data_IF_904522589669
#
_entry.id   IF_904522589669
#
_cell.length_a   1.000
_cell.length_b   1.000
_cell.length_c   1.000
_cell.angle_alpha   90.00
_cell.angle_beta   90.00
_cell.angle_gamma   90.00
#
_symmetry.space_group_name_H-M   'P 1'
#
loop_
_entity.id
_entity.type
_entity.pdbx_description
1 polymer ?
#
# COMPACT_ATOMS: atom_id res chain seq x y z
N UNK A 1 21.06 -7.22 11.00
CA UNK A 1 20.59 -8.11 9.54
C UNK A 1 19.54 -8.55 9.78
N UNK A 2 18.29 -9.12 10.54
CA UNK A 2 17.12 -9.12 10.54
C UNK A 2 17.09 -7.54 10.28
N UNK A 3 16.37 -6.31 11.14
CA UNK A 3 15.99 -5.26 10.68
C UNK A 3 16.06 -5.21 9.12
N UNK A 4 16.96 -5.34 8.32
CA UNK A 4 17.12 -4.79 6.69
C UNK A 4 16.14 -6.29 6.10
N UNK A 5 16.23 -7.50 6.81
CA UNK A 5 15.45 -8.20 5.81
C UNK A 5 13.69 -8.04 5.74
N UNK A 6 13.30 -7.55 7.26
CA UNK A 6 12.11 -6.88 7.72
C UNK A 6 11.42 -6.03 6.99
N UNK A 7 12.26 -5.18 6.65
CA UNK A 7 12.04 -4.09 5.98
C UNK A 7 12.01 -4.19 4.58
N UNK A 8 12.75 -4.90 4.24
CA UNK A 8 12.88 -5.64 2.52
C UNK A 8 11.32 -6.42 2.21
N UNK A 9 10.99 -7.02 2.69
CA UNK A 9 9.49 -7.60 2.88
C UNK A 9 8.78 -6.91 3.14
N UNK A 10 8.22 -5.67 4.47
CA UNK A 10 7.66 -4.54 4.63
C UNK A 10 7.32 -3.77 3.01
N UNK A 11 8.53 -3.45 2.49
CA UNK A 11 9.13 -2.87 0.97
C UNK A 11 7.59 -3.59 0.13
N UNK A 12 8.04 -5.00 -0.10
CA UNK A 12 7.44 -5.66 -1.33
C UNK A 12 6.04 -5.49 -0.91
N UNK A 13 5.70 -5.99 0.41
CA UNK A 13 4.42 -5.97 0.29
C UNK A 13 3.84 -4.71 -0.10
N UNK A 14 4.44 -3.62 0.45
CA UNK A 14 3.25 -2.23 -0.10
C UNK A 14 3.34 -1.80 -2.13
N UNK A 15 4.71 -2.50 -2.40
CA UNK A 15 4.93 -2.66 -4.11
C UNK A 15 3.69 -3.65 -4.39
N UNK A 16 3.19 -5.03 -3.65
CA UNK A 16 2.23 -5.35 -4.34
C UNK A 16 1.38 -4.88 -4.20
N UNK A 17 0.53 -4.57 -3.07
CA UNK A 17 -0.81 -3.57 -3.13
C UNK A 17 -0.79 -2.65 -3.49
N UNK A 18 0.17 -1.75 -4.22
CA UNK A 18 0.06 -0.88 -4.98
C UNK A 18 0.06 -0.94 -6.57
N UNK A 19 0.79 -2.21 -6.61
CA UNK A 19 0.43 -2.72 -8.19
C UNK A 19 -1.00 -2.90 -8.44
N UNK A 20 -1.98 -3.96 -7.66
CA UNK A 20 -2.39 -4.49 -7.28
C UNK A 20 -3.92 -3.73 -7.97
N UNK A 21 -3.46 -2.56 -6.72
CA UNK A 21 -4.48 -0.97 -6.74
C UNK A 21 -4.62 -0.92 -8.19
N UNK A 22 -3.72 -0.47 -8.65
CA UNK A 22 -2.84 -0.09 -10.08
C UNK A 22 -4.14 -0.32 -11.64
N UNK A 23 -3.95 -2.00 -11.31
CA UNK A 23 -4.33 -2.80 -12.15
C UNK A 23 -6.43 -2.69 -11.94
N UNK A 24 -6.86 -2.80 -10.61
CA UNK A 24 -7.77 -2.63 -10.39
C UNK A 24 -8.37 -1.26 -10.63
N UNK A 25 -7.56 0.26 -10.70
CA UNK A 25 -8.39 1.21 -11.41
C UNK A 25 -8.29 1.27 -12.89
N UNK A 26 -7.50 0.54 -13.43
CA UNK A 26 -7.59 0.30 -14.83
C UNK A 26 -8.88 -0.64 -15.60
N UNK A 27 -8.82 -1.76 -14.40
CA UNK A 27 -9.43 -2.42 -15.08
C UNK A 27 -11.76 -2.31 -14.75
N UNK A 28 -11.62 -1.41 -13.76
CA UNK A 28 -12.71 -0.90 -13.06
C UNK A 28 -12.59 0.60 -12.16
N UNK A 29 -12.33 1.84 -12.73
CA UNK A 29 -12.29 2.96 -11.22
C UNK A 29 -13.59 3.48 -10.77
N UNK A 30 -15.04 2.55 -11.75
CA UNK A 30 -15.86 3.36 -10.78
C UNK A 30 -15.81 2.14 -9.54
N UNK A 31 -15.13 1.58 -8.97
CA UNK A 31 -14.77 1.22 -7.57
C UNK A 31 -14.81 1.42 -6.51
N UNK A 32 -15.42 1.71 -5.66
CA UNK A 32 -15.23 3.04 -4.64
C UNK A 32 -14.52 2.23 -3.55
N UNK A 33 -12.88 2.65 -3.54
CA UNK A 33 -12.37 1.96 -2.33
C UNK A 33 -12.04 3.41 -2.10
N UNK A 34 -11.40 3.43 -0.61
CA UNK A 34 -10.28 4.80 -0.05
C UNK A 34 -9.46 4.91 -0.73
N UNK A 35 -8.77 6.12 -0.76
CA UNK A 35 -7.40 6.44 -1.04
C UNK A 35 -6.82 5.56 -2.36
N UNK A 36 -7.27 5.36 -3.36
CA UNK A 36 -6.73 4.20 -4.29
C UNK A 36 -5.33 5.07 -4.58
N UNK A 37 -5.55 6.52 -5.02
CA UNK A 37 -4.55 7.67 -5.83
C UNK A 37 -3.19 7.13 -4.70
N UNK A 38 -3.53 7.38 -3.46
CA UNK A 38 -2.39 7.32 -2.11
C UNK A 38 -1.79 5.95 -2.23
N UNK A 39 -2.55 4.89 -2.50
CA UNK A 39 -1.90 3.49 -2.18
C UNK A 39 -1.22 3.39 -3.63
N UNK A 40 -1.50 3.40 -4.69
CA UNK A 40 -0.86 3.91 -6.00
C UNK A 40 0.74 4.48 -5.89
N UNK A 41 0.23 5.56 -5.25
CA UNK A 41 1.42 6.37 -4.83
C UNK A 41 2.70 5.93 -4.07
N UNK A 42 2.05 5.17 -3.02
CA UNK A 42 2.81 4.67 -2.51
C UNK A 42 4.13 3.41 -2.63
N UNK A 43 3.56 3.15 -3.84
CA UNK A 43 4.49 2.37 -4.36
C UNK A 43 5.71 3.04 -4.91
N UNK A 44 5.32 4.27 -5.71
CA UNK A 44 6.64 4.97 -6.28
C UNK A 44 7.32 5.66 -5.02
N UNK A 45 6.90 6.24 -3.90
CA UNK A 45 7.45 6.15 -2.44
C UNK A 45 8.30 5.21 -2.54
N UNK A 46 7.56 4.04 -1.86
CA UNK A 46 8.78 3.16 -1.41
C UNK A 46 10.14 2.73 -2.39
N UNK A 47 10.13 2.86 -3.61
CA UNK A 47 10.69 2.69 -4.90
C UNK A 47 12.40 3.86 -4.62
N UNK A 48 11.32 4.48 -4.92
CA UNK A 48 12.23 6.00 -4.56
C UNK A 48 12.40 6.61 -3.63
N UNK A 49 11.92 6.74 -2.68
CA UNK A 49 12.11 7.46 -1.53
C UNK A 49 12.79 6.89 -0.04
N UNK A 50 13.29 5.78 -0.12
CA UNK A 50 13.49 4.91 1.12
C UNK A 50 14.64 5.33 2.05
N UNK A 51 15.45 6.17 1.63
CA UNK A 51 16.93 7.01 2.48
C UNK A 51 15.68 7.88 2.96
N UNK A 52 14.95 8.73 2.68
CA UNK A 52 14.01 9.58 2.81
C UNK A 52 12.73 9.24 3.70
N UNK A 53 12.77 7.85 3.33
CA UNK A 53 11.05 7.89 3.63
C UNK A 53 11.26 7.10 5.70
N UNK A 54 10.28 8.27 6.04
CA UNK A 54 10.21 8.61 7.67
C UNK A 54 9.27 7.17 8.00
N UNK A 55 10.01 6.10 9.20
CA UNK A 55 9.13 5.21 9.39
C UNK A 55 7.68 5.29 9.98
N UNK A 56 7.88 6.38 10.71
CA UNK A 56 6.02 6.57 10.88
C UNK A 56 5.29 6.51 9.97
N UNK A 57 5.68 7.36 8.78
CA UNK A 57 5.05 7.23 7.40
C UNK A 57 4.42 5.84 7.50
N UNK A 58 5.57 5.00 7.41
CA UNK A 58 5.14 3.27 7.19
C UNK A 58 4.26 2.80 8.30
N UNK A 59 4.52 2.86 9.54
CA UNK A 59 4.16 2.48 10.74
C UNK A 59 2.77 2.95 10.86
N UNK A 60 2.49 4.65 10.29
CA UNK A 60 1.07 4.86 10.55
C UNK A 60 0.04 4.32 9.28
N UNK A 61 0.60 3.68 8.21
CA UNK A 61 0.12 2.99 7.20
C UNK A 61 -0.68 2.06 7.12
N UNK A 62 0.54 0.97 7.96
CA UNK A 62 0.29 -0.15 8.41
C UNK A 62 -1.01 -0.21 9.43
N UNK A 63 -0.88 1.21 10.53
CA UNK A 63 -1.82 0.43 11.57
C UNK A 63 -3.12 1.52 10.73
N UNK A 64 -3.08 2.34 10.48
CA UNK A 64 -4.40 3.31 10.12
C UNK A 64 -4.93 3.05 9.07
N UNK A 65 -4.28 2.72 8.12
CA UNK A 65 -4.62 2.73 6.02
C UNK A 65 -4.88 1.09 5.84
N UNK A 66 -3.83 0.81 6.51
CA UNK A 66 -4.15 -0.94 5.77
C UNK A 66 -5.33 -1.97 6.29
N UNK A 67 -5.85 -1.28 7.79
CA UNK A 67 -7.22 -2.02 7.97
C UNK A 67 -8.44 -1.78 7.65
N UNK A 68 -8.46 -0.53 7.06
CA UNK A 68 -9.55 0.16 6.27
C UNK A 68 -9.55 -0.33 5.01
N UNK A 69 -8.58 0.00 3.96
CA UNK A 69 -8.23 -1.02 3.10
C UNK A 69 -9.00 -2.37 2.89
N UNK A 70 -8.39 -3.26 3.91
CA UNK A 70 -8.26 -4.91 4.13
C UNK A 70 -10.32 -5.12 3.83
N UNK A 71 -11.13 -4.37 5.20
CA UNK A 71 -12.06 -4.20 4.49
C UNK A 71 -13.19 -3.64 3.73
N UNK A 72 -12.53 -2.69 3.29
CA UNK A 72 -13.36 -2.62 1.76
C UNK A 72 -13.34 -3.94 0.92
N UNK A 73 -11.91 -4.02 0.65
CA UNK A 73 -11.55 -5.06 -0.33
C UNK A 73 -12.52 -6.49 -0.32
N UNK A 74 -12.65 -7.08 1.35
CA UNK A 74 -13.27 -7.53 2.18
C UNK A 74 -15.00 -7.61 1.89
N UNK A 75 -15.31 -6.22 1.50
CA UNK A 75 -16.44 -5.73 1.18
C UNK A 75 -16.99 -5.79 -0.05
N UNK A 76 -16.27 -6.03 -1.06
CA UNK A 76 -16.17 -6.34 -2.67
C UNK A 76 -16.32 -7.78 -2.81
N UNK A 77 -15.55 -8.02 -1.99
CA UNK A 77 -15.68 -9.79 -2.48
C UNK A 77 -17.00 -10.56 -2.00
N UNK A 78 -17.55 -10.19 -1.58
CA UNK A 78 -18.83 -10.36 -0.69
C UNK A 78 -20.43 -10.49 -2.01
#
# INVERSE_FOLDING_TARGET
>A
MADKMLRRAVEREFEIIGEAMGRIEKLDSSLNISSKKQIISMRNRVIHGYDKIDNEIIWGTIVRHLPTLKKEIESLLK
#
